data_IF_798222163368
#
_entry.id   IF_798222163368
#
_cell.length_a   1.000
_cell.length_b   1.000
_cell.length_c   1.000
_cell.angle_alpha   90.00
_cell.angle_beta   90.00
_cell.angle_gamma   90.00
#
_symmetry.space_group_name_H-M   'P 1'
#
loop_
_entity.id
_entity.type
_entity.pdbx_description
1 polymer ?
#
# COMPACT_ATOMS: atom_id res chain seq x y z
N UNK A 1 17.72 6.44 -2.20
CA UNK A 1 17.39 6.53 -1.05
C UNK A 1 16.31 7.40 -0.45
N UNK A 2 15.38 7.04 0.00
CA UNK A 2 14.03 7.92 1.15
C UNK A 2 14.28 7.68 2.38
N UNK A 3 15.01 8.32 2.97
CA UNK A 3 15.48 8.13 4.41
C UNK A 3 14.63 8.61 5.16
N UNK A 4 13.61 9.58 5.22
CA UNK A 4 12.83 9.38 6.18
C UNK A 4 11.26 10.18 5.06
N UNK A 5 10.43 9.27 5.63
CA UNK A 5 8.57 9.80 5.54
C UNK A 5 7.64 9.98 6.41
N UNK A 6 6.52 10.75 6.52
CA UNK A 6 5.79 10.25 7.15
C UNK A 6 4.73 11.61 6.87
N UNK A 7 3.39 11.05 7.36
CA UNK A 7 2.26 12.24 6.60
C UNK A 7 1.57 12.57 7.99
N UNK A 8 1.53 14.10 8.16
CA UNK A 8 0.89 14.82 9.42
C UNK A 8 1.99 14.92 10.92
N UNK A 9 1.23 15.51 11.17
CA UNK A 9 1.50 16.35 12.51
C UNK A 9 0.84 16.43 13.99
N UNK A 10 1.46 16.23 15.28
CA UNK A 10 0.68 16.36 16.26
C UNK A 10 1.64 17.22 17.33
N UNK A 11 2.74 17.78 16.91
CA UNK A 11 3.98 18.44 17.95
C UNK A 11 3.19 19.88 17.99
N UNK A 12 3.22 20.07 19.49
CA UNK A 12 2.77 21.30 20.08
C UNK A 12 3.41 22.39 19.44
N UNK A 13 2.48 23.49 19.02
CA UNK A 13 2.55 24.96 18.40
C UNK A 13 2.75 25.06 17.19
N UNK A 14 2.00 23.57 16.04
CA UNK A 14 1.71 23.38 15.06
C UNK A 14 0.39 23.22 14.56
N UNK A 15 -0.06 23.25 13.49
CA UNK A 15 -1.20 22.21 12.86
C UNK A 15 -1.20 21.42 13.33
N UNK A 16 -2.27 20.55 13.72
CA UNK A 16 -2.50 19.08 14.50
C UNK A 16 -2.94 18.45 12.61
N UNK A 17 -2.27 17.48 12.29
CA UNK A 17 -3.06 17.42 10.83
C UNK A 17 -2.43 15.25 11.38
N UNK A 18 -3.48 14.70 11.51
CA UNK A 18 -3.67 13.08 11.66
C UNK A 18 -4.61 12.82 10.92
N UNK A 19 -4.02 12.02 9.60
CA UNK A 19 -4.91 11.47 8.57
C UNK A 19 -5.77 9.92 9.53
N UNK A 20 -6.98 10.00 9.23
CA UNK A 20 -7.69 8.62 9.42
C UNK A 20 -7.16 7.54 8.97
N UNK A 21 -7.27 6.37 9.98
CA UNK A 21 -6.83 4.86 9.55
C UNK A 21 -6.93 4.22 8.37
N UNK A 22 -8.25 4.66 7.51
CA UNK A 22 -8.23 4.46 6.10
C UNK A 22 -7.56 5.02 5.15
N UNK A 23 -6.96 6.16 5.56
CA UNK A 23 -6.18 7.23 4.75
C UNK A 23 -4.54 7.07 5.11
N UNK A 24 -4.58 6.67 6.20
CA UNK A 24 -2.99 6.11 6.61
C UNK A 24 -2.69 4.94 6.11
N UNK A 25 -3.52 3.46 6.59
CA UNK A 25 -3.22 2.40 5.60
C UNK A 25 -3.23 2.63 3.76
N UNK A 26 -3.59 3.58 3.46
CA UNK A 26 -3.37 3.99 1.71
C UNK A 26 -2.59 4.59 1.61
N UNK A 27 -1.59 5.74 2.49
CA UNK A 27 -0.52 6.68 2.45
C UNK A 27 0.28 5.91 2.65
N UNK A 28 0.91 4.76 3.71
CA UNK A 28 1.39 3.80 3.95
C UNK A 28 1.63 2.91 2.54
N UNK A 29 0.88 1.64 2.16
CA UNK A 29 0.71 1.13 1.39
C UNK A 29 1.23 1.70 0.06
N UNK A 30 0.75 2.96 -0.42
CA UNK A 30 1.11 3.62 -1.70
C UNK A 30 2.71 4.04 -1.62
N UNK A 31 3.09 4.82 -0.56
CA UNK A 31 4.45 5.01 -0.16
C UNK A 31 5.42 4.28 -0.92
N UNK A 32 4.97 2.59 -0.28
CA UNK A 32 6.36 2.00 -0.55
C UNK A 32 6.24 1.05 -1.63
N UNK A 33 5.15 1.13 -2.55
CA UNK A 33 4.84 0.81 -3.86
C UNK A 33 5.49 1.84 -4.97
N UNK A 34 5.21 3.29 -4.70
CA UNK A 34 5.52 3.91 -5.56
C UNK A 34 6.97 4.29 -5.37
N UNK A 35 7.63 3.74 -4.51
CA UNK A 35 9.24 3.70 -4.22
C UNK A 35 10.03 2.65 -4.83
N UNK A 36 9.21 1.50 -4.62
CA UNK A 36 9.56 0.56 -5.54
C UNK A 36 9.54 0.60 -6.74
N UNK A 37 8.73 1.28 -7.34
CA UNK A 37 8.06 1.26 -8.86
C UNK A 37 8.98 2.57 -9.63
N UNK A 38 9.42 3.40 -8.73
CA UNK A 38 10.25 4.74 -9.46
C UNK A 38 11.69 4.30 -8.57
N UNK A 39 11.86 2.92 -8.31
CA UNK A 39 13.20 2.68 -8.31
C UNK A 39 13.92 3.22 -6.87
N UNK A 40 13.48 3.83 -6.04
CA UNK A 40 13.70 3.87 -4.61
C UNK A 40 14.25 2.39 -4.14
N UNK A 41 15.77 2.70 -3.97
CA UNK A 41 16.21 1.37 -3.49
C UNK A 41 15.70 0.47 -1.92
N UNK A 42 15.73 1.74 -1.22
CA UNK A 42 15.29 2.23 0.35
C UNK A 42 14.02 3.25 0.52
N UNK A 43 13.09 2.82 0.96
CA UNK A 43 12.13 4.20 1.83
C UNK A 43 12.47 3.42 3.58
N UNK A 44 12.48 4.70 4.28
CA UNK A 44 12.23 4.54 5.54
C UNK A 44 10.81 5.35 6.37
N UNK A 45 10.42 4.27 6.73
CA UNK A 45 9.20 5.66 7.52
C UNK A 45 9.86 6.27 8.99
N UNK A 46 9.94 7.93 9.12
CA UNK A 46 10.20 8.66 9.92
C UNK A 46 8.97 8.59 10.99
N UNK A 47 9.72 8.12 12.71
CA UNK A 47 8.68 8.11 13.77
C UNK A 47 7.70 7.20 13.77
N UNK A 48 8.66 5.63 13.90
CA UNK A 48 7.92 4.59 13.57
C UNK A 48 6.70 4.23 14.97
N UNK A 49 6.53 4.89 16.27
CA UNK A 49 5.80 5.40 16.93
C UNK A 49 5.85 6.26 17.92
N UNK A 50 6.68 7.31 17.03
CA UNK A 50 7.38 8.57 18.16
C UNK A 50 5.72 9.39 18.72
N UNK A 51 4.88 9.07 18.31
CA UNK A 51 3.75 9.87 18.97
C UNK A 51 2.99 11.48 18.46
N UNK A 52 3.97 11.86 17.85
CA UNK A 52 4.15 13.36 17.46
C UNK A 52 4.17 13.54 15.74
N UNK A 53 4.12 12.82 15.41
CA UNK A 53 3.82 12.46 13.57
C UNK A 53 2.23 12.17 13.09
N UNK A 54 1.46 12.51 12.16
CA UNK A 54 0.65 11.92 12.15
C UNK A 54 0.45 10.28 11.65
N UNK A 55 0.96 9.66 11.58
CA UNK A 55 1.12 7.77 11.45
C UNK A 55 1.75 7.49 12.30
N UNK A 56 1.66 6.70 12.76
CA UNK A 56 2.44 5.63 14.06
C UNK A 56 2.19 4.12 13.50
N UNK A 57 3.34 3.47 13.32
CA UNK A 57 3.35 2.10 12.89
C UNK A 57 2.84 1.19 13.79
N UNK A 58 2.87 1.71 15.20
CA UNK A 58 3.27 0.86 16.64
C UNK A 58 2.43 1.79 17.56
N UNK A 59 1.58 1.16 18.30
CA UNK A 59 0.74 2.10 19.51
C UNK A 59 0.71 1.19 20.61
N UNK A 60 -0.01 1.24 21.74
CA UNK A 60 0.13 0.27 23.29
C UNK A 60 -0.91 -0.87 22.96
N UNK A 61 -1.69 -1.21 21.80
CA UNK A 61 -2.37 -1.95 21.58
C UNK A 61 -1.76 -2.81 20.23
N UNK A 62 -0.16 -2.79 19.62
CA UNK A 62 0.32 -3.13 19.17
C UNK A 62 0.49 -2.22 18.14
N UNK A 63 0.12 -3.84 16.69
CA UNK A 63 0.43 -3.16 15.41
C UNK A 63 -0.71 -2.40 14.89
N UNK A 64 -0.58 -1.09 14.68
CA UNK A 64 -1.75 -0.49 13.78
C UNK A 64 -2.21 -0.73 12.27
N UNK A 65 -3.34 -0.58 12.08
CA UNK A 65 -3.48 -0.92 10.75
C UNK A 65 -2.77 -0.35 9.61
N UNK A 66 -1.70 0.74 10.04
CA UNK A 66 -1.03 1.44 9.07
C UNK A 66 0.26 0.76 8.87
N UNK A 67 0.59 -0.06 10.05
CA UNK A 67 1.81 -0.52 10.51
C UNK A 67 1.61 -2.09 9.97
N UNK A 68 0.32 -2.96 9.73
CA UNK A 68 -0.17 -3.91 8.99
C UNK A 68 0.09 -3.42 7.65
N UNK A 69 -0.44 -2.60 7.33
CA UNK A 69 -0.37 -2.32 5.43
C UNK A 69 1.11 -2.02 5.17
N UNK A 70 2.65 -1.76 5.97
CA UNK A 70 3.62 -1.92 5.88
C UNK A 70 4.32 -3.46 5.75
N UNK A 71 4.14 -3.95 6.38
CA UNK A 71 4.02 -5.24 6.60
C UNK A 71 3.45 -6.21 5.37
N UNK A 72 2.45 -5.96 4.96
CA UNK A 72 1.77 -6.36 3.83
C UNK A 72 2.06 -6.16 2.33
N UNK A 73 2.63 -4.91 2.15
CA UNK A 73 3.25 -4.35 0.95
C UNK A 73 4.57 -4.74 1.09
N UNK A 74 5.28 -5.17 2.05
CA UNK A 74 7.08 -5.34 2.33
C UNK A 74 6.75 -7.11 2.16
N UNK A 75 6.19 -7.96 2.19
CA UNK A 75 6.02 -9.16 1.97
C UNK A 75 5.47 -9.65 0.37
N UNK A 76 4.55 -8.18 -0.13
CA UNK A 76 4.49 -8.28 -1.00
C UNK A 76 5.80 -8.35 -2.57
N UNK A 77 6.55 -7.74 -1.52
CA UNK A 77 7.68 -6.60 -2.48
C UNK A 77 9.28 -7.54 -2.03
N UNK A 78 9.17 -8.18 -1.23
CA UNK A 78 10.54 -8.93 -0.99
C UNK A 78 11.09 -9.95 -2.10
N UNK A 79 11.92 -9.72 -2.28
CA UNK A 79 12.51 -10.03 -3.59
C UNK A 79 11.53 -10.52 -4.96
N UNK A 80 10.64 -9.47 -5.17
CA UNK A 80 10.22 -9.50 -6.17
C UNK A 80 10.35 -8.02 -6.94
N UNK A 81 10.62 -8.19 -8.28
CA UNK A 81 11.10 -7.23 -9.37
C UNK A 81 9.97 -6.20 -9.92
N UNK A 82 9.91 -4.88 -9.85
CA UNK A 82 8.81 -3.97 -10.27
C UNK A 82 9.15 -4.45 -12.23
N UNK A 83 8.17 -4.60 -12.85
CA UNK A 83 8.06 -4.73 -14.66
C UNK A 83 6.95 -3.48 -15.04
N UNK A 84 7.04 -2.18 -14.40
CA UNK A 84 6.53 -1.35 -14.75
C UNK A 84 5.21 -1.05 -14.34
N UNK A 85 4.58 0.48 -14.11
CA UNK A 85 3.23 1.03 -13.95
C UNK A 85 2.30 1.45 -15.26
N UNK A 86 1.34 1.09 -15.33
CA UNK A 86 0.27 2.12 -15.94
C UNK A 86 -0.94 2.41 -15.38
N UNK A 87 -1.01 3.69 -16.12
CA UNK A 87 -2.08 4.45 -15.77
C UNK A 87 -3.50 3.76 -17.00
N UNK A 88 -4.69 3.49 -16.89
CA UNK A 88 -5.68 3.30 -18.09
C UNK A 88 -6.94 2.83 -16.83
N UNK A 89 -8.09 3.91 -18.03
CA UNK A 89 -9.46 3.57 -17.60
C UNK A 89 -9.70 4.21 -15.84
N UNK A 90 -9.10 4.98 -15.04
CA UNK A 90 -8.78 5.50 -13.87
C UNK A 90 -8.40 4.95 -12.92
N UNK A 91 -7.32 3.34 -13.08
CA UNK A 91 -6.51 2.76 -12.46
C UNK A 91 -5.21 3.15 -12.71
N UNK A 92 -4.55 2.75 -11.68
CA UNK A 92 -3.24 2.21 -11.35
C UNK A 92 -3.11 1.19 -11.21
N UNK A 93 -2.01 0.55 -12.11
CA UNK A 93 -1.46 -0.99 -12.32
C UNK A 93 -0.45 -1.17 -12.42
N UNK A 94 0.71 -1.68 -11.36
CA UNK A 94 1.89 -2.02 -11.21
C UNK A 94 1.97 -3.16 -11.06
N UNK A 95 2.94 -3.69 -12.33
CA UNK A 95 3.11 -5.27 -12.46
C UNK A 95 4.25 -5.57 -11.97
N UNK A 96 4.61 -6.67 -11.25
CA UNK A 96 5.69 -7.14 -11.14
C UNK A 96 5.73 -8.63 -11.15
N UNK A 97 7.13 -8.91 -10.93
CA UNK A 97 7.53 -10.62 -11.30
C UNK A 97 8.17 -10.91 -9.61
N UNK A 98 7.37 -11.93 -8.96
CA UNK A 98 7.69 -12.26 -7.79
C UNK A 98 9.28 -13.16 -7.82
N UNK A 99 10.06 -13.92 -6.27
CA UNK A 99 10.74 -14.36 -6.50
C UNK A 99 11.20 -16.02 -7.50
N UNK A 100 10.18 -16.46 -7.18
CA UNK A 100 9.71 -17.53 -7.77
C UNK A 100 9.76 -17.41 -9.61
N UNK A 101 9.64 -16.02 -10.27
CA UNK A 101 8.83 -15.96 -11.15
C UNK A 101 7.29 -15.93 -11.72
N UNK A 102 6.66 -15.91 -10.95
CA UNK A 102 5.14 -15.94 -10.55
C UNK A 102 5.20 -14.21 -10.98
N UNK A 103 4.10 -13.94 -11.77
CA UNK A 103 3.34 -12.35 -12.25
C UNK A 103 2.45 -11.98 -10.93
N UNK A 104 2.48 -10.75 -10.79
CA UNK A 104 1.32 -10.02 -9.78
C UNK A 104 1.17 -8.78 -10.15
N UNK A 105 0.11 -8.30 -9.87
CA UNK A 105 -0.53 -6.91 -9.90
C UNK A 105 -1.14 -6.05 -9.07
N UNK A 106 -0.14 -4.87 -8.52
CA UNK A 106 -0.53 -4.16 -7.65
C UNK A 106 -1.53 -3.14 -8.12
N UNK A 107 -2.93 -2.91 -8.08
CA UNK A 107 -4.11 -1.64 -8.87
C UNK A 107 -4.81 -1.19 -7.51
N UNK A 108 -5.12 0.36 -8.12
CA UNK A 108 -5.65 1.27 -6.94
C UNK A 108 -6.88 2.37 -7.72
N UNK A 109 -7.73 2.66 -7.63
CA UNK A 109 -8.50 3.75 -8.25
C UNK A 109 -7.69 5.20 -8.09
N UNK A 110 -7.26 5.68 -9.00
CA UNK A 110 -6.71 7.25 -9.05
C UNK A 110 -7.67 7.88 -8.40
N UNK A 111 -8.71 8.04 -8.61
CA UNK A 111 -9.74 8.96 -8.15
C UNK A 111 -11.22 8.31 -8.11
N UNK A 112 -12.15 8.50 -7.24
CA UNK A 112 -13.68 7.86 -6.71
C UNK A 112 -13.34 6.54 -6.66
N UNK A 113 -14.17 5.57 -7.19
CA UNK A 113 -14.20 3.99 -7.13
C UNK A 113 -14.29 3.54 -8.72
N UNK A 114 -13.35 2.78 -8.85
CA UNK A 114 -13.54 1.65 -10.32
C UNK A 114 -13.71 0.24 -10.40
N UNK A 115 -14.85 -0.07 -11.03
CA UNK A 115 -15.07 -1.61 -10.94
C UNK A 115 -13.50 -2.24 -12.01
N UNK A 116 -13.46 -3.65 -11.47
CA UNK A 116 -12.39 -4.34 -12.25
C UNK A 116 -13.01 -5.89 -12.50
N UNK A 117 -12.64 -6.38 -13.58
CA UNK A 117 -13.07 -8.14 -12.68
C UNK A 117 -11.87 -8.37 -12.17
N UNK A 118 -12.22 -9.33 -11.52
CA UNK A 118 -11.38 -9.95 -10.22
C UNK A 118 -11.66 -11.49 -10.01
N UNK A 119 -12.73 -12.04 -11.40
CA UNK A 119 -13.47 -13.36 -11.23
C UNK A 119 -12.18 -14.24 -11.36
N UNK A 120 -11.87 -15.21 -10.74
CA UNK A 120 -10.69 -16.26 -10.80
C UNK A 120 -9.37 -15.90 -10.14
N UNK A 121 -9.48 -14.57 -9.97
CA UNK A 121 -7.89 -14.14 -9.15
C UNK A 121 -7.54 -14.13 -7.71
N UNK A 122 -6.48 -14.36 -7.57
CA UNK A 122 -6.55 -14.32 -5.80
C UNK A 122 -6.20 -12.42 -5.52
N UNK A 123 -7.24 -12.01 -4.66
CA UNK A 123 -7.24 -10.67 -4.02
C UNK A 123 -6.49 -10.82 -2.85
N UNK A 124 -5.54 -9.85 -2.77
CA UNK A 124 -4.97 -9.89 -1.61
C UNK A 124 -4.69 -8.16 -1.13
N UNK A 125 -5.38 -8.45 -0.09
CA UNK A 125 -5.36 -6.59 0.79
C UNK A 125 -4.53 -5.96 1.47
N UNK A 126 -4.38 -5.19 1.54
CA UNK A 126 -3.46 -3.93 2.81
C UNK A 126 -3.58 -4.92 4.44
N UNK A 127 -4.20 -5.33 4.72
CA UNK A 127 -4.91 -6.32 6.12
C UNK A 127 -4.28 -6.93 6.20
N UNK A 128 -3.68 -7.98 4.58
CA UNK A 128 -2.85 -9.64 4.41
C UNK A 128 -3.71 -10.35 4.49
N UNK A 129 -5.48 -10.01 4.12
CA UNK A 129 -6.52 -10.95 3.90
C UNK A 129 -6.30 -11.46 2.06
N UNK A 130 -6.25 -12.28 2.30
CA UNK A 130 -6.42 -12.87 0.22
C UNK A 130 -8.02 -14.08 0.17
N UNK A 131 -7.83 -13.68 -0.81
CA UNK A 131 -9.36 -14.30 -1.21
C UNK A 131 -9.33 -14.62 -3.27
N UNK A 132 -10.09 -15.65 -2.84
CA UNK A 132 -10.71 -15.59 -4.78
C UNK A 132 -11.54 -14.85 -4.95
N UNK A 133 -11.56 -14.06 -6.14
CA UNK A 133 -12.80 -13.57 -6.85
C UNK A 133 -13.51 -14.19 -7.61
N UNK A 134 -14.63 -14.15 -7.12
CA UNK A 134 -15.99 -14.41 -7.42
C UNK A 134 -16.74 -13.50 -8.23
N UNK A 135 -16.82 -12.36 -8.41
CA UNK A 135 -17.22 -11.80 -8.91
C UNK A 135 -16.08 -10.13 -9.70
N UNK A 136 -16.70 -9.22 -10.14
CA UNK A 136 -16.14 -7.74 -10.38
C UNK A 136 -15.87 -7.54 -8.62
N UNK A 137 -14.61 -6.78 -8.41
CA UNK A 137 -13.92 -5.88 -7.59
C UNK A 137 -14.14 -4.69 -7.83
N UNK A 138 -14.80 -3.89 -6.75
CA UNK A 138 -14.86 -2.08 -6.59
C UNK A 138 -13.09 -2.02 -6.24
N UNK A 139 -12.41 -1.24 -6.99
CA UNK A 139 -11.04 -0.66 -6.09
C UNK A 139 -11.85 0.90 -5.58
N UNK A 140 -11.05 1.30 -4.64
CA UNK A 140 -10.95 3.16 -4.00
C UNK A 140 -9.37 2.94 -4.55
N UNK A 141 -8.93 3.33 -3.61
CA UNK A 141 -7.63 4.15 -3.36
C UNK A 141 -6.98 3.06 -2.92
N UNK A 142 -7.15 2.54 -1.85
CA UNK A 142 -6.10 1.22 -1.58
C UNK A 142 -5.71 0.14 -2.44
N UNK A 143 -4.92 -0.20 -2.80
CA UNK A 143 -3.49 -0.85 -3.13
C UNK A 143 -4.39 -2.01 -3.25
N UNK A 144 -4.88 -2.95 -4.09
CA UNK A 144 -5.10 -4.55 -4.04
C UNK A 144 -4.65 -4.99 -4.49
N UNK A 145 -3.19 -6.32 -4.65
CA UNK A 145 -2.35 -7.17 -5.42
C UNK A 145 -3.51 -8.48 -5.95
N UNK A 146 -3.60 -8.09 -7.21
CA UNK A 146 -4.02 -9.53 -8.05
C UNK A 146 -3.18 -10.47 -8.75
N UNK A 147 -3.22 -11.55 -8.17
CA UNK A 147 -2.53 -12.74 -9.50
C UNK A 147 -3.80 -13.50 -9.87
N UNK A 148 -2.84 -15.11 -10.41
CA UNK A 148 -3.97 -16.06 -10.74
C UNK A 148 -4.17 -16.79 -9.20
N UNK A 149 -5.09 -17.44 -9.67
CA UNK A 149 -5.63 -17.94 -8.35
C UNK A 149 -5.09 -19.38 -8.16
#
# INVERSE_FOLDING_TARGET
>A
WDTEVNYGDRRAGLPTVVPDSATSVTYVGRTYLDSATLGIARTYWYGWDLGVLGIDMTDAAGITPAGRAFLTVRDWLTDARPAGCRDTDGVRRCSFVGADGSAFTVVWAQGGTVTVDAERLEVCRLDGSCAVGTADLTLDAQPVLLREA
#
